data_IF_012523739468
#
_entry.id   IF_012523739468
#
_cell.length_a   1.000
_cell.length_b   1.000
_cell.length_c   1.000
_cell.angle_alpha   90.00
_cell.angle_beta   90.00
_cell.angle_gamma   90.00
#
_symmetry.space_group_name_H-M   'P 1'
#
loop_
_entity.id
_entity.type
_entity.pdbx_description
1 polymer ?
#
# COMPACT_ATOMS: atom_id res chain seq x y z
N UNK A 1 18.73 -15.33 6.84
CA UNK A 1 19.02 -14.98 5.14
C UNK A 1 20.83 -14.50 5.34
N UNK A 2 21.29 -14.41 4.11
CA UNK A 2 22.53 -13.78 4.54
C UNK A 2 22.41 -12.22 3.97
N UNK A 3 23.07 -10.77 4.06
CA UNK A 3 22.83 -9.50 3.57
C UNK A 3 23.10 -10.06 2.13
N UNK A 4 23.75 -10.44 1.28
CA UNK A 4 23.84 -10.79 -0.05
C UNK A 4 22.37 -11.13 -0.50
N UNK A 5 21.91 -12.36 0.25
CA UNK A 5 20.11 -13.24 -0.31
C UNK A 5 19.27 -11.88 -0.10
N UNK A 6 19.38 -11.19 1.06
CA UNK A 6 18.69 -9.86 0.81
C UNK A 6 18.61 -9.46 -0.22
N UNK A 7 19.89 -8.49 -0.46
CA UNK A 7 20.50 -7.80 -1.62
C UNK A 7 19.83 -8.20 -2.87
N UNK A 8 20.16 -9.54 -2.83
CA UNK A 8 19.29 -10.16 -4.39
C UNK A 8 18.08 -10.28 -4.30
N UNK A 9 17.22 -10.49 -3.71
CA UNK A 9 16.00 -10.61 -3.29
C UNK A 9 15.15 -9.15 -3.43
N UNK A 10 15.98 -8.24 -2.94
CA UNK A 10 15.43 -6.75 -2.93
C UNK A 10 15.18 -6.36 -4.96
N UNK A 11 16.96 -6.88 -5.09
CA UNK A 11 16.43 -6.63 -6.88
C UNK A 11 15.50 -7.18 -7.52
N UNK A 12 15.76 -8.54 -7.25
CA UNK A 12 14.58 -9.03 -8.49
C UNK A 12 12.92 -8.64 -7.35
N UNK A 13 12.56 -8.26 -6.75
CA UNK A 13 11.69 -7.68 -6.42
C UNK A 13 11.42 -6.48 -6.88
N UNK A 14 12.49 -5.67 -6.69
CA UNK A 14 12.45 -4.09 -7.63
C UNK A 14 11.84 -4.11 -9.21
N UNK A 15 12.64 -5.08 -9.82
CA UNK A 15 12.41 -5.35 -11.26
C UNK A 15 11.14 -6.59 -12.01
N UNK A 16 10.32 -7.40 -10.70
CA UNK A 16 8.64 -7.38 -10.22
C UNK A 16 8.09 -6.82 -10.08
N UNK A 17 8.26 -5.75 -9.61
CA UNK A 17 7.24 -4.52 -9.34
C UNK A 17 7.45 -3.31 -10.62
N UNK A 18 8.36 -3.00 -11.01
CA UNK A 18 8.93 -2.34 -12.65
C UNK A 18 8.19 -2.82 -13.66
N UNK A 19 8.37 -4.39 -14.03
CA UNK A 19 7.74 -5.32 -14.72
C UNK A 19 5.62 -5.16 -15.08
N UNK A 20 5.26 -5.23 -13.53
CA UNK A 20 4.26 -5.50 -13.44
C UNK A 20 3.84 -4.52 -13.53
N UNK A 21 4.47 -2.51 -12.90
CA UNK A 21 3.91 -1.64 -12.98
C UNK A 21 2.95 -1.53 -11.78
N UNK A 22 3.26 -2.12 -10.26
CA UNK A 22 3.36 -2.48 -9.09
C UNK A 22 3.94 -1.05 -8.18
N UNK A 23 4.73 -0.27 -9.10
CA UNK A 23 5.75 0.43 -8.02
C UNK A 23 4.37 1.64 -7.49
N UNK A 24 3.63 2.02 -8.43
CA UNK A 24 2.31 2.91 -7.71
C UNK A 24 1.36 2.59 -8.35
N UNK A 25 0.38 2.48 -8.19
CA UNK A 25 -1.05 2.14 -8.60
C UNK A 25 -2.31 2.41 -7.56
N UNK A 26 -3.72 2.55 -8.55
CA UNK A 26 -4.78 2.47 -8.04
C UNK A 26 -5.88 1.50 -7.90
N UNK A 27 -6.57 1.09 -6.70
CA UNK A 27 -7.36 0.36 -6.78
C UNK A 27 -8.66 0.85 -6.07
N UNK A 28 -9.83 0.30 -6.58
CA UNK A 28 -11.30 0.77 -6.21
C UNK A 28 -11.28 0.19 -4.47
N UNK A 29 -11.51 0.54 -4.00
CA UNK A 29 -12.06 -0.40 -2.35
C UNK A 29 -13.60 -0.35 -2.19
N UNK A 30 -14.14 -0.21 -2.76
CA UNK A 30 -15.62 -0.57 -3.28
C UNK A 30 -15.57 -2.46 -3.88
N UNK A 31 -14.54 -2.90 -4.24
CA UNK A 31 -14.52 -4.10 -5.16
C UNK A 31 -14.24 -5.43 -3.66
N UNK A 32 -15.04 -6.37 -4.14
CA UNK A 32 -14.77 -7.65 -3.96
C UNK A 32 -13.40 -8.83 -4.36
N UNK A 33 -13.04 -7.88 -5.28
CA UNK A 33 -11.75 -7.67 -6.50
C UNK A 33 -10.50 -7.12 -6.20
N UNK A 34 -9.30 -7.50 -5.62
CA UNK A 34 -8.16 -6.14 -5.69
C UNK A 34 -7.38 -6.28 -7.08
N UNK A 35 -7.78 -5.56 -7.98
CA UNK A 35 -7.56 -4.85 -9.43
C UNK A 35 -6.75 -3.86 -9.31
N UNK A 36 -5.92 -4.18 -9.85
CA UNK A 36 -5.08 -2.54 -10.26
C UNK A 36 -5.94 -1.76 -11.69
N UNK A 37 -5.77 -0.44 -11.35
CA UNK A 37 -6.29 0.14 -12.32
C UNK A 37 -5.13 0.58 -13.35
N UNK A 38 -5.04 -0.09 -14.78
CA UNK A 38 -3.87 -0.09 -15.22
C UNK A 38 -4.42 1.33 -16.43
N UNK A 39 -2.71 1.95 -16.11
CA UNK A 39 -2.48 3.24 -17.54
C UNK A 39 -2.97 4.34 -16.57
N UNK A 40 -3.16 4.68 -15.39
CA UNK A 40 -3.33 5.54 -14.31
C UNK A 40 -1.88 5.24 -13.53
N UNK A 41 -0.86 5.82 -13.97
CA UNK A 41 0.41 6.09 -13.07
C UNK A 41 0.38 6.94 -12.34
N UNK A 42 0.00 8.05 -12.92
CA UNK A 42 -0.07 9.78 -12.33
C UNK A 42 -1.50 10.11 -11.58
N UNK A 43 -1.42 10.74 -10.66
CA UNK A 43 -2.73 11.42 -10.15
C UNK A 43 -3.36 12.24 -11.12
N UNK A 44 -3.30 12.76 -12.08
CA UNK A 44 -3.83 13.58 -12.97
C UNK A 44 -4.56 12.52 -13.83
N UNK A 45 -3.71 11.97 -14.13
CA UNK A 45 -4.46 10.43 -14.88
C UNK A 45 -5.92 9.82 -14.88
N UNK A 46 -5.34 9.34 -13.59
CA UNK A 46 -7.02 8.75 -12.30
C UNK A 46 -7.94 10.10 -11.69
N UNK A 47 -7.28 11.26 -12.01
CA UNK A 47 -8.64 12.48 -11.49
C UNK A 47 -9.59 12.40 -12.79
N UNK A 48 -8.61 12.64 -13.67
CA UNK A 48 -9.48 12.68 -15.42
C UNK A 48 -10.52 11.93 -15.59
N UNK A 49 -10.20 10.30 -15.52
CA UNK A 49 -11.26 9.24 -15.46
C UNK A 49 -12.12 9.24 -14.62
N UNK A 50 -11.85 9.82 -13.38
CA UNK A 50 -12.96 9.72 -12.28
C UNK A 50 -14.03 10.93 -12.64
N UNK A 51 -13.31 12.01 -13.37
CA UNK A 51 -14.18 13.61 -13.80
C UNK A 51 -14.85 12.74 -15.02
N UNK A 52 -14.34 12.18 -16.25
CA UNK A 52 -15.25 11.84 -17.00
C UNK A 52 -16.61 10.68 -16.87
N UNK A 53 -15.58 10.19 -15.32
CA UNK A 53 -16.89 8.36 -14.94
C UNK A 53 -17.36 9.09 -13.58
N UNK A 54 -17.93 10.61 -13.20
CA UNK A 54 -17.99 11.23 -12.17
C UNK A 54 -19.59 10.57 -11.67
N UNK A 55 -20.52 10.33 -12.80
CA UNK A 55 -21.62 9.31 -12.19
C UNK A 55 -21.78 8.12 -11.33
N UNK A 56 -20.57 7.31 -11.51
CA UNK A 56 -20.33 6.31 -11.53
C UNK A 56 -19.22 5.89 -9.83
N UNK A 57 -18.27 7.30 -10.15
CA UNK A 57 -17.12 7.05 -9.11
C UNK A 57 -17.74 8.08 -7.79
N UNK A 58 -18.20 8.28 -8.25
CA UNK A 58 -18.74 9.70 -6.99
C UNK A 58 -18.82 8.81 -5.55
N UNK A 59 -18.48 9.41 -4.68
CA UNK A 59 -18.78 9.18 -3.25
C UNK A 59 -18.11 7.65 -2.61
N UNK A 60 -17.34 6.92 -3.66
CA UNK A 60 -16.65 5.68 -3.68
C UNK A 60 -15.38 5.94 -3.37
N UNK A 61 -14.85 5.16 -2.86
CA UNK A 61 -13.62 5.25 -2.21
C UNK A 61 -12.37 4.85 -3.45
N UNK A 62 -11.45 5.19 -3.95
CA UNK A 62 -9.93 4.82 -3.88
C UNK A 62 -8.63 4.41 -3.03
N UNK A 63 -7.84 3.71 -3.34
CA UNK A 63 -6.85 3.62 -2.95
C UNK A 63 -5.84 3.76 -3.83
N UNK A 64 -4.61 4.33 -3.38
CA UNK A 64 -3.72 4.86 -3.91
C UNK A 64 -2.42 4.10 -3.46
N UNK A 65 -2.14 2.95 -4.22
CA UNK A 65 -1.28 1.92 -3.23
C UNK A 65 0.85 2.59 -3.82
N UNK A 66 1.51 2.40 -2.71
CA UNK A 66 2.90 2.48 -3.22
C UNK A 66 3.89 1.45 -2.76
N UNK A 67 4.51 1.03 -3.46
CA UNK A 67 5.90 -0.05 -3.01
C UNK A 67 6.92 -0.17 -3.42
N UNK A 68 7.62 0.56 -2.43
CA UNK A 68 9.29 1.03 -2.56
C UNK A 68 9.95 0.25 -1.78
N UNK A 69 11.60 -0.10 -2.71
CA UNK A 69 12.15 -0.98 -2.28
C UNK A 69 13.50 0.24 -1.95
N UNK A 70 13.89 -0.34 -0.81
CA UNK A 70 15.47 0.86 -0.74
C UNK A 70 16.71 -0.04 -0.15
N UNK A 71 17.18 -0.50 -1.31
CA UNK A 71 18.16 -1.28 -1.14
C UNK A 71 19.33 -0.63 -0.05
N UNK A 72 19.17 0.89 -0.25
CA UNK A 72 20.06 1.30 0.46
C UNK A 72 20.21 1.25 1.83
N UNK A 73 18.73 1.03 2.50
CA UNK A 73 18.52 0.52 3.98
C UNK A 73 19.26 -0.43 4.73
N UNK A 74 19.93 -1.10 3.74
CA UNK A 74 20.85 -2.45 4.08
C UNK A 74 21.84 -1.73 4.62
N UNK A 75 22.63 -1.24 4.67
CA UNK A 75 24.11 -0.08 5.33
C UNK A 75 23.22 1.02 6.32
N UNK A 76 21.89 1.82 6.04
CA UNK A 76 22.04 2.85 7.02
C UNK A 76 20.89 2.65 8.22
N UNK A 77 20.41 1.38 8.26
CA UNK A 77 19.45 0.88 9.52
C UNK A 77 18.21 1.45 9.21
N UNK A 78 18.14 1.83 8.04
CA UNK A 78 16.86 2.22 7.18
C UNK A 78 15.56 1.04 7.18
N UNK A 79 14.38 1.16 6.67
CA UNK A 79 13.57 0.49 5.88
C UNK A 79 14.69 0.01 4.49
N UNK A 80 14.16 -1.41 4.05
CA UNK A 80 14.41 -1.91 3.05
C UNK A 80 13.23 -2.25 2.31
N UNK A 81 11.87 -1.77 2.72
CA UNK A 81 11.28 -2.16 1.67
C UNK A 81 9.69 -1.45 2.69
N UNK A 82 9.17 -0.99 1.85
CA UNK A 82 7.94 -0.12 2.33
C UNK A 82 6.94 -0.11 1.39
N UNK A 83 5.54 -0.57 2.14
CA UNK A 83 3.96 -0.50 1.29
C UNK A 83 3.13 0.65 2.47
N UNK A 84 2.57 1.96 1.06
CA UNK A 84 1.94 2.99 1.28
C UNK A 84 0.86 2.90 0.73
N UNK A 85 -0.08 2.61 1.73
CA UNK A 85 -1.51 3.11 0.97
C UNK A 85 -2.37 3.92 1.81
N UNK A 86 -3.02 4.76 0.38
CA UNK A 86 -4.02 6.16 0.69
C UNK A 86 -4.79 5.75 0.26
N UNK A 87 -6.09 6.04 1.23
CA UNK A 87 -7.08 5.87 0.46
C UNK A 87 -8.21 7.14 0.52
N UNK A 88 -8.30 7.49 -0.67
CA UNK A 88 -9.38 8.84 -0.63
C UNK A 88 -11.03 8.64 -1.41
N UNK A 89 -12.16 9.48 -0.61
CA UNK A 89 -12.93 9.70 -0.98
C UNK A 89 -13.04 10.30 -2.41
N UNK A 90 -13.43 10.01 -3.28
CA UNK A 90 -13.94 10.51 -4.75
C UNK A 90 -14.85 11.43 -4.65
N UNK A 91 -14.56 12.65 -4.73
CA UNK A 91 -16.16 13.71 -4.63
C UNK A 91 -16.79 13.91 -6.54
N UNK A 92 -17.69 14.67 -6.54
CA UNK A 92 -18.57 14.92 -7.66
C UNK A 92 -17.77 15.58 -9.08
N UNK A 93 -16.77 15.92 -8.71
CA UNK A 93 -16.16 16.90 -9.58
C UNK A 93 -14.94 15.30 -10.01
N UNK A 94 -15.15 14.63 -9.97
CA UNK A 94 -13.72 13.64 -9.36
C UNK A 94 -12.62 13.32 -8.78
N UNK A 95 -12.29 14.70 -7.69
CA UNK A 95 -11.49 15.30 -7.54
C UNK A 95 -11.35 14.02 -6.21
N UNK A 96 -9.96 14.11 -5.49
CA UNK A 96 -9.59 13.54 -4.20
C UNK A 96 -10.68 14.55 -3.18
N UNK A 97 -10.99 14.21 -2.18
CA UNK A 97 -11.33 15.09 -1.05
C UNK A 97 -9.83 14.91 -0.33
N UNK A 98 -9.74 16.50 -0.22
CA UNK A 98 -8.76 16.96 1.07
C UNK A 98 -8.98 16.72 2.67
N UNK A 99 -10.18 16.67 2.69
CA UNK A 99 -10.66 16.33 3.93
C UNK A 99 -9.67 15.07 4.94
N UNK A 100 -9.30 15.20 5.90
CA UNK A 100 -8.35 14.48 6.91
C UNK A 100 -9.46 14.03 7.05
N UNK A 101 -11.02 13.61 7.26
CA UNK A 101 -12.30 12.49 8.00
C UNK A 101 -12.22 11.51 6.71
N UNK A 102 -12.03 12.23 5.17
CA UNK A 102 -12.08 11.12 4.07
C UNK A 102 -11.22 10.20 3.71
N UNK A 103 -9.69 10.52 4.53
CA UNK A 103 -8.72 10.32 4.31
C UNK A 103 -8.06 8.76 4.87
N UNK A 104 -7.93 8.09 4.95
CA UNK A 104 -7.50 7.05 5.65
C UNK A 104 -6.25 6.34 4.98
N UNK A 105 -5.41 5.67 5.36
CA UNK A 105 -3.97 5.30 5.04
C UNK A 105 -3.10 4.41 6.49
N UNK A 106 -1.78 3.99 6.17
CA UNK A 106 -1.09 3.13 6.47
C UNK A 106 0.56 3.23 5.79
N UNK A 107 1.25 3.63 6.29
CA UNK A 107 2.50 2.96 5.71
C UNK A 107 3.55 2.05 6.60
N UNK A 108 3.72 1.07 5.95
CA UNK A 108 4.15 -0.02 6.87
C UNK A 108 5.78 -0.70 6.35
N UNK A 109 6.80 -0.36 7.03
CA UNK A 109 8.02 -0.38 7.44
C UNK A 109 8.71 -1.53 7.06
N UNK A 110 9.34 -2.28 6.62
CA UNK A 110 10.02 -3.27 7.26
C UNK A 110 11.81 -3.52 6.69
N UNK A 111 12.34 -3.90 7.86
CA UNK A 111 13.61 -4.24 8.02
C UNK A 111 13.89 -5.83 7.19
N UNK A 112 15.17 -5.77 7.06
CA UNK A 112 15.92 -7.21 6.46
C UNK A 112 15.23 -8.10 7.36
N UNK A 113 15.50 -8.22 8.43
CA UNK A 113 14.96 -9.43 9.31
C UNK A 113 13.50 -9.61 9.07
N UNK A 114 12.40 -8.98 8.73
CA UNK A 114 11.31 -9.01 8.86
C UNK A 114 10.85 -9.70 7.60
N UNK A 115 11.72 -9.28 6.26
CA UNK A 115 11.83 -9.82 5.01
C UNK A 115 12.16 -11.80 5.07
N UNK A 116 13.07 -11.80 5.95
CA UNK A 116 13.72 -13.41 6.00
C UNK A 116 12.39 -14.15 6.72
N UNK A 117 11.83 -13.47 7.67
CA UNK A 117 10.48 -13.96 8.25
C UNK A 117 9.52 -14.25 7.41
N UNK A 118 9.06 -13.64 6.44
CA UNK A 118 7.50 -13.31 5.69
C UNK A 118 8.48 -12.65 3.91
N UNK A 119 8.66 -13.05 3.24
CA UNK A 119 8.60 -12.13 1.98
C UNK A 119 7.23 -11.43 1.42
N UNK A 120 7.69 -10.70 0.75
CA UNK A 120 6.25 -9.81 0.17
C UNK A 120 5.38 -10.46 -1.07
N UNK A 121 4.29 -10.35 -0.39
CA UNK A 121 3.63 -11.08 -1.24
C UNK A 121 2.61 -9.97 -1.79
N UNK A 122 1.86 -9.70 -2.90
CA UNK A 122 0.54 -8.60 -3.12
C UNK A 122 -0.49 -8.83 -2.38
N UNK A 123 -1.07 -10.32 -1.92
CA UNK A 123 -2.28 -10.28 -1.59
C UNK A 123 -2.14 -9.69 0.28
N UNK A 124 -0.56 -9.63 0.78
CA UNK A 124 -0.37 -8.85 1.90
C UNK A 124 -0.43 -7.30 1.75
N UNK A 125 -0.32 -6.68 0.32
CA UNK A 125 -1.52 -5.25 0.26
C UNK A 125 -2.77 -5.35 0.08
N UNK A 126 -2.98 -6.39 -0.59
CA UNK A 126 -4.56 -5.96 -0.20
C UNK A 126 -5.27 -6.61 1.32
N UNK A 127 -4.87 -7.33 2.05
CA UNK A 127 -5.34 -7.60 3.13
C UNK A 127 -5.31 -5.80 3.86
N UNK A 128 -3.87 -5.66 4.03
CA UNK A 128 -3.60 -4.33 4.31
C UNK A 128 -4.30 -3.07 3.98
N UNK A 129 -4.57 -2.82 2.76
CA UNK A 129 -5.84 -1.64 2.19
C UNK A 129 -7.24 -2.45 2.39
N UNK A 130 -7.33 -3.64 3.06
CA UNK A 130 -8.49 -3.84 3.77
C UNK A 130 -8.95 -3.20 4.45
N UNK A 131 -8.33 -3.93 5.78
CA UNK A 131 -7.95 -3.09 7.41
C UNK A 131 -8.39 -1.73 7.35
N UNK A 132 -7.61 -1.10 6.14
CA UNK A 132 -7.59 0.63 6.63
C UNK A 132 -8.87 0.77 5.76
N UNK A 133 -9.62 0.15 4.61
CA UNK A 133 -11.45 0.77 3.71
C UNK A 133 -11.64 0.44 5.46
N UNK A 134 -11.90 -0.34 5.78
CA UNK A 134 -12.68 -0.73 6.62
C UNK A 134 -12.42 0.02 8.62
N UNK A 135 -11.39 0.44 8.26
CA UNK A 135 -11.31 1.94 9.81
C UNK A 135 -10.65 0.51 10.64
N UNK A 136 -10.55 -0.64 10.39
CA UNK A 136 -9.52 -1.52 11.84
C UNK A 136 -8.39 -0.95 11.76
N UNK A 137 -7.12 -0.34 10.69
CA UNK A 137 -6.27 -0.10 10.74
C UNK A 137 -5.99 1.23 10.06
N UNK A 138 -5.04 2.54 10.73
CA UNK A 138 -4.80 3.69 10.42
C UNK A 138 -3.61 4.20 11.08
N UNK A 139 -2.77 4.41 10.28
CA UNK A 139 -1.38 5.03 10.55
C UNK A 139 -1.14 5.90 10.38
N UNK A 140 -0.18 6.98 10.88
CA UNK A 140 0.44 8.20 9.78
C UNK A 140 1.27 7.93 8.41
N UNK A 141 0.73 8.20 7.42
CA UNK A 141 1.12 7.61 6.28
C UNK A 141 2.59 8.24 5.90
N UNK A 142 3.11 9.13 6.85
CA UNK A 142 3.86 10.27 6.76
C UNK A 142 5.38 9.54 7.08
N UNK A 143 4.85 9.12 8.66
CA UNK A 143 6.36 8.87 8.86
C UNK A 143 6.33 7.00 9.16
N UNK A 144 5.23 6.47 8.89
CA UNK A 144 4.74 5.05 8.81
C UNK A 144 5.12 4.20 10.28
N UNK A 145 5.15 3.04 10.19
CA UNK A 145 5.08 2.11 11.28
C UNK A 145 6.05 0.80 10.75
N UNK A 146 6.60 0.27 11.72
CA UNK A 146 7.63 -1.33 11.62
C UNK A 146 6.44 -2.01 11.35
N UNK A 147 7.06 -3.06 10.05
CA UNK A 147 5.71 -4.07 10.33
C UNK A 147 5.81 -5.21 11.24
N UNK A 148 6.94 -5.33 12.05
CA UNK A 148 6.85 -6.01 13.55
C UNK A 148 6.09 -5.07 14.90
N UNK A 149 5.87 -3.68 14.57
CA UNK A 149 4.54 -3.04 15.45
C UNK A 149 3.38 -3.21 14.57
N UNK A 150 3.66 -3.33 13.54
CA UNK A 150 2.02 -3.33 13.18
C UNK A 150 1.17 -4.21 13.18
N UNK A 151 2.47 -5.54 13.10
CA UNK A 151 1.54 -7.00 13.63
C UNK A 151 1.13 -7.01 15.59
N UNK A 152 1.99 -6.33 15.81
CA UNK A 152 1.48 -5.77 17.74
C UNK A 152 -0.10 -5.73 17.81
N UNK A 153 -0.35 -3.92 16.86
CA UNK A 153 -1.48 -3.77 17.42
C UNK A 153 -2.49 -4.63 16.76
N UNK A 154 -2.27 -4.89 15.32
CA UNK A 154 -3.40 -6.08 14.78
C UNK A 154 -3.75 -7.09 16.03
N UNK A 155 -2.66 -7.90 16.36
CA UNK A 155 -2.84 -9.24 17.67
C UNK A 155 -3.31 -8.24 18.88
N UNK A 156 -3.64 -7.59 18.96
CA UNK A 156 -4.12 -6.72 20.12
C UNK A 156 -5.77 -6.42 20.04
N UNK A 157 -5.82 -6.25 18.81
CA UNK A 157 -7.56 -6.22 18.12
C UNK A 157 -7.91 -7.54 17.56
N UNK A 158 -7.36 -8.75 18.02
CA UNK A 158 -8.01 -10.04 17.78
C UNK A 158 -7.33 -10.81 16.35
N UNK A 159 -6.57 -9.79 15.48
CA UNK A 159 -6.23 -9.69 13.89
C UNK A 159 -5.77 -10.77 14.00
N UNK A 160 -5.26 -11.99 13.41
CA UNK A 160 -3.82 -13.05 12.65
C UNK A 160 -3.15 -12.85 11.26
N UNK A 161 -3.05 -11.38 10.79
CA UNK A 161 -2.77 -11.38 9.34
C UNK A 161 -1.73 -12.22 8.94
N UNK A 162 -1.19 -12.56 10.01
CA UNK A 162 0.06 -13.92 9.24
C UNK A 162 -0.36 -15.04 8.78
N UNK A 163 -1.93 -15.42 9.57
CA UNK A 163 -2.45 -16.98 9.22
C UNK A 163 -4.33 -16.73 8.40
N UNK A 164 -4.34 -16.24 8.93
CA UNK A 164 -5.32 -15.27 8.06
C UNK A 164 -5.14 -14.61 6.85
#
# INVERSE_FOLDING_TARGET
MTEFDIKKYLKKLKTTLEEKDLESFYVMCDRSDFIPMKGYHRPIDIIKMFAEKAPYYTGKRVAHISLYVNSKGLKTNEFVFSIKITIDKILENGKFSQKFSNMRGVMINFKPNDLEKRRFHIKDVEKWMRLCADGTLYIDTFNGNWYTNVLKILKKKGIDFEND
#
